data_IF_446870451165
#
_entry.id   IF_446870451165
#
_cell.length_a   1.000
_cell.length_b   1.000
_cell.length_c   1.000
_cell.angle_alpha   90.00
_cell.angle_beta   90.00
_cell.angle_gamma   90.00
#
_symmetry.space_group_name_H-M   'P 1'
#
loop_
_entity.id
_entity.type
_entity.pdbx_description
1 polymer ?
#
# COMPACT_ATOMS: atom_id res chain seq x y z
N UNK A 1 10.71 -15.76 -48.80
CA UNK A 1 10.10 -14.86 -47.76
C UNK A 1 10.53 -13.85 -47.90
N UNK A 2 9.52 -12.93 -48.27
CA UNK A 2 9.49 -11.89 -48.36
C UNK A 2 10.30 -11.02 -47.59
N UNK A 3 11.23 -10.27 -47.42
CA UNK A 3 12.00 -9.73 -46.26
C UNK A 3 11.31 -8.41 -45.77
N UNK A 4 10.04 -8.57 -45.33
CA UNK A 4 9.82 -7.02 -44.58
C UNK A 4 10.43 -6.20 -44.20
N UNK A 5 10.51 -4.99 -45.21
CA UNK A 5 11.02 -3.82 -45.15
C UNK A 5 10.67 -3.26 -43.64
N UNK A 6 12.40 -3.49 -43.26
CA UNK A 6 12.65 -2.88 -42.01
C UNK A 6 12.89 -1.35 -41.87
N UNK A 7 13.11 -0.85 -43.50
CA UNK A 7 13.53 0.86 -43.30
C UNK A 7 12.82 1.54 -42.47
N UNK A 8 11.13 1.65 -42.75
CA UNK A 8 10.53 2.52 -42.22
C UNK A 8 10.19 2.27 -40.19
N UNK A 9 10.81 1.14 -39.82
CA UNK A 9 11.26 1.08 -38.44
C UNK A 9 12.21 1.64 -37.98
N UNK A 10 13.31 1.58 -38.48
CA UNK A 10 14.20 2.06 -38.27
C UNK A 10 14.53 3.72 -38.47
N UNK A 11 14.06 3.90 -39.25
CA UNK A 11 13.24 5.39 -39.34
C UNK A 11 12.95 6.00 -38.32
N UNK A 12 11.79 5.02 -38.00
CA UNK A 12 11.47 5.26 -36.54
C UNK A 12 11.95 5.61 -35.42
N UNK A 13 12.43 4.31 -35.29
CA UNK A 13 13.69 4.63 -33.88
C UNK A 13 14.76 5.19 -33.79
N UNK A 14 15.25 5.87 -35.00
CA UNK A 14 16.17 6.96 -35.32
C UNK A 14 15.61 8.46 -34.68
N UNK A 15 14.54 8.84 -35.08
CA UNK A 15 13.07 9.66 -34.47
C UNK A 15 13.27 9.58 -33.00
N UNK A 16 12.98 8.17 -32.60
CA UNK A 16 12.59 8.27 -31.03
C UNK A 16 13.68 8.34 -30.47
N UNK A 17 15.14 7.87 -30.84
CA UNK A 17 16.47 8.10 -30.18
C UNK A 17 16.25 9.67 -29.92
N UNK A 18 16.69 10.58 -31.24
CA UNK A 18 16.73 11.89 -31.20
C UNK A 18 15.79 12.58 -30.24
N UNK A 19 14.38 12.79 -29.64
CA UNK A 19 13.35 12.77 -29.21
C UNK A 19 13.97 12.27 -27.34
N UNK A 20 14.20 11.11 -27.42
CA UNK A 20 15.00 10.39 -25.93
C UNK A 20 16.04 11.03 -25.57
N UNK A 21 16.79 11.82 -26.38
CA UNK A 21 18.40 12.18 -26.23
C UNK A 21 17.83 13.77 -26.02
N UNK A 22 17.18 14.40 -27.06
CA UNK A 22 16.60 15.64 -25.98
C UNK A 22 16.19 15.84 -24.48
N UNK A 23 15.27 14.52 -24.27
CA UNK A 23 14.50 14.71 -23.50
C UNK A 23 15.34 14.23 -21.88
N UNK A 24 16.04 13.34 -22.35
CA UNK A 24 17.49 13.11 -21.26
C UNK A 24 18.56 14.48 -21.17
N UNK A 25 18.87 15.37 -21.81
CA UNK A 25 20.06 16.01 -21.71
C UNK A 25 19.69 16.69 -20.19
N UNK A 26 18.56 17.39 -20.12
CA UNK A 26 18.77 18.43 -18.94
C UNK A 26 18.77 17.80 -17.17
N UNK A 27 18.38 16.67 -17.43
CA UNK A 27 18.69 15.18 -16.50
C UNK A 27 20.05 15.28 -16.65
N UNK A 28 20.96 14.37 -17.39
CA UNK A 28 22.45 14.29 -17.56
C UNK A 28 23.04 15.56 -16.71
N UNK A 29 23.03 16.50 -16.73
CA UNK A 29 23.55 17.40 -17.16
C UNK A 29 23.13 17.88 -15.38
N UNK A 30 22.19 18.46 -14.66
CA UNK A 30 21.48 19.07 -13.20
C UNK A 30 20.90 18.14 -12.77
N UNK A 31 21.09 16.72 -12.78
CA UNK A 31 20.23 15.92 -11.92
C UNK A 31 20.13 16.12 -10.46
N UNK A 32 21.38 16.52 -9.77
CA UNK A 32 21.55 17.21 -8.43
C UNK A 32 20.68 17.91 -7.74
N UNK A 33 21.06 19.26 -8.58
CA UNK A 33 20.28 20.23 -8.52
C UNK A 33 18.65 20.32 -8.42
N UNK A 34 18.22 19.57 -9.92
CA UNK A 34 16.95 19.66 -9.67
C UNK A 34 16.37 18.36 -8.11
N UNK A 35 17.16 17.43 -8.15
CA UNK A 35 16.86 16.55 -7.38
C UNK A 35 16.95 17.35 -5.87
N UNK A 36 17.83 17.87 -4.70
CA UNK A 36 18.13 18.39 -4.15
C UNK A 36 16.66 19.97 -4.10
N UNK A 37 16.04 19.73 -5.29
CA UNK A 37 14.59 20.78 -5.11
C UNK A 37 13.22 20.24 -4.98
N UNK A 38 13.27 19.34 -4.88
CA UNK A 38 12.25 18.19 -4.99
C UNK A 38 11.59 17.79 -3.64
N UNK A 39 10.65 17.45 -3.25
CA UNK A 39 10.08 17.34 -1.81
C UNK A 39 10.22 15.80 -1.81
N UNK A 40 11.02 15.12 -0.90
CA UNK A 40 11.20 13.82 -0.79
C UNK A 40 10.31 12.35 -1.46
N UNK A 41 9.20 12.48 -1.10
CA UNK A 41 8.73 11.41 -2.42
C UNK A 41 8.62 11.72 -4.07
N UNK A 42 8.39 13.06 -4.29
CA UNK A 42 8.81 13.56 -5.97
C UNK A 42 10.53 13.02 -6.34
N UNK A 43 11.35 13.27 -5.40
CA UNK A 43 12.80 12.98 -5.59
C UNK A 43 12.92 11.72 -5.59
N UNK A 44 12.11 10.93 -5.09
CA UNK A 44 12.47 9.21 -5.21
C UNK A 44 11.77 8.41 -6.45
N UNK A 45 10.82 9.30 -7.03
CA UNK A 45 10.03 9.56 -8.28
C UNK A 45 11.07 9.70 -9.41
N UNK A 46 11.48 10.88 -9.48
CA UNK A 46 12.82 10.84 -10.43
C UNK A 46 13.43 9.95 -10.52
N UNK A 47 14.20 9.86 -9.35
CA UNK A 47 15.69 8.34 -9.12
C UNK A 47 15.29 7.49 -9.72
N UNK A 48 13.69 6.77 -8.92
CA UNK A 48 13.17 5.71 -9.98
C UNK A 48 12.68 5.85 -11.46
N UNK A 49 12.43 6.66 -12.02
CA UNK A 49 12.08 7.03 -13.33
C UNK A 49 13.42 7.00 -14.05
N UNK A 50 14.35 7.67 -13.56
CA UNK A 50 16.11 8.05 -14.35
C UNK A 50 16.77 6.15 -14.35
N UNK A 51 16.69 5.64 -12.91
CA UNK A 51 16.91 4.04 -13.33
C UNK A 51 16.26 3.50 -14.32
N UNK A 52 15.08 3.57 -13.97
CA UNK A 52 14.17 2.99 -15.09
C UNK A 52 14.25 3.11 -16.96
N UNK A 53 14.74 4.51 -17.20
CA UNK A 53 14.89 4.82 -18.37
C UNK A 53 16.57 4.39 -18.66
N UNK A 54 17.74 4.20 -17.96
CA UNK A 54 18.93 4.01 -18.28
C UNK A 54 18.74 2.02 -18.13
N UNK A 55 17.60 1.64 -17.22
CA UNK A 55 17.85 -0.05 -17.54
C UNK A 55 17.38 -0.43 -18.83
N UNK A 56 16.06 -0.29 -19.09
CA UNK A 56 15.01 0.03 -20.44
C UNK A 56 16.18 0.41 -21.88
N UNK A 57 16.81 1.63 -21.64
CA UNK A 57 18.01 1.65 -22.63
C UNK A 57 18.69 0.64 -23.28
N UNK A 58 19.43 -0.31 -21.92
CA UNK A 58 20.37 -0.77 -22.06
C UNK A 58 19.31 -2.26 -22.38
N UNK A 59 18.59 -2.62 -21.60
CA UNK A 59 17.67 -3.91 -22.34
C UNK A 59 17.44 -3.70 -23.84
N UNK A 60 16.86 -2.43 -24.34
CA UNK A 60 16.97 -1.88 -26.05
C UNK A 60 17.92 -2.28 -26.77
N UNK A 61 19.60 -1.96 -25.78
CA UNK A 61 20.78 -2.31 -26.93
C UNK A 61 20.93 -3.59 -26.78
N UNK A 62 20.84 -4.50 -25.66
CA UNK A 62 21.12 -5.86 -25.50
C UNK A 62 20.03 -6.42 -26.92
N UNK A 63 19.09 -6.12 -26.92
CA UNK A 63 18.39 -6.92 -28.22
C UNK A 63 18.73 -5.95 -29.53
N UNK A 64 18.77 -5.29 -29.75
CA UNK A 64 19.62 -4.47 -30.52
C UNK A 64 20.66 -5.45 -31.17
N UNK A 65 21.66 -6.00 -30.45
CA UNK A 65 22.82 -7.19 -30.48
C UNK A 65 22.11 -8.42 -30.79
N UNK A 66 20.89 -8.54 -30.90
CA UNK A 66 21.07 -9.93 -30.68
C UNK A 66 21.23 -10.99 -29.38
N UNK A 67 21.03 -10.15 -28.29
CA UNK A 67 21.38 -11.13 -27.04
C UNK A 67 19.73 -11.11 -26.20
N UNK A 68 19.63 -12.34 -25.73
CA UNK A 68 18.76 -12.28 -25.02
C UNK A 68 18.02 -11.99 -23.71
N UNK A 69 17.86 -10.53 -23.99
CA UNK A 69 17.79 -9.78 -22.95
C UNK A 69 16.66 -9.89 -21.92
N UNK A 70 15.66 -11.08 -22.05
CA UNK A 70 14.69 -11.54 -20.64
C UNK A 70 15.69 -12.49 -20.36
N UNK A 71 16.42 -13.64 -20.53
CA UNK A 71 17.09 -14.36 -19.95
C UNK A 71 18.66 -13.73 -19.39
N UNK A 72 18.44 -12.79 -19.37
CA UNK A 72 19.69 -11.53 -18.96
C UNK A 72 19.31 -11.12 -17.49
N UNK A 73 20.31 -10.95 -16.87
CA UNK A 73 20.39 -10.45 -15.54
C UNK A 73 20.10 -8.66 -15.73
N UNK A 74 19.26 -8.07 -16.89
CA UNK A 74 18.73 -6.87 -17.05
C UNK A 74 17.55 -6.84 -16.58
N UNK A 75 16.96 -7.82 -16.81
CA UNK A 75 15.13 -8.43 -16.61
C UNK A 75 15.26 -8.49 -14.95
N UNK A 76 16.24 -8.61 -14.17
CA UNK A 76 16.25 -8.90 -12.93
C UNK A 76 16.08 -7.01 -12.18
N UNK A 77 17.12 -6.27 -12.93
CA UNK A 77 16.84 -4.90 -12.65
C UNK A 77 15.86 -4.71 -13.00
N UNK A 78 15.23 -4.68 -13.71
CA UNK A 78 14.11 -4.08 -14.08
C UNK A 78 12.84 -4.51 -13.52
N UNK A 79 12.68 -5.77 -12.84
CA UNK A 79 11.57 -6.27 -12.20
C UNK A 79 11.89 -5.64 -10.55
N UNK A 80 13.22 -5.45 -10.08
CA UNK A 80 13.79 -4.62 -8.98
C UNK A 80 13.18 -2.90 -9.45
N UNK A 81 13.20 -2.48 -10.61
CA UNK A 81 12.99 -0.69 -10.49
C UNK A 81 11.15 -0.93 -10.69
N UNK A 82 10.41 -1.95 -10.96
CA UNK A 82 9.08 -2.48 -10.98
C UNK A 82 8.65 -2.11 -9.41
N UNK A 83 9.46 -2.90 -8.58
CA UNK A 83 9.47 -3.26 -6.99
C UNK A 83 9.56 -1.82 -6.34
N UNK A 84 10.55 -0.80 -6.81
CA UNK A 84 10.13 0.36 -6.14
C UNK A 84 8.97 1.48 -6.82
N UNK A 85 8.31 1.18 -7.98
CA UNK A 85 7.35 1.71 -7.97
C UNK A 85 5.86 1.57 -7.44
N UNK A 86 5.91 -0.10 -7.17
CA UNK A 86 5.29 -0.29 -6.35
C UNK A 86 5.05 0.21 -5.02
N UNK A 87 6.47 0.18 -4.49
CA UNK A 87 6.65 1.13 -3.22
C UNK A 87 6.00 2.78 -3.22
N UNK A 88 6.86 3.37 -4.02
CA UNK A 88 6.47 4.52 -4.26
C UNK A 88 4.98 4.59 -4.13
N UNK A 89 4.27 3.64 -5.08
CA UNK A 89 2.45 3.86 -5.09
C UNK A 89 1.86 3.68 -3.90
N UNK A 90 2.17 2.73 -2.78
CA UNK A 90 1.81 2.19 -1.62
C UNK A 90 1.49 3.49 -1.07
N UNK A 91 2.96 4.22 -0.89
CA UNK A 91 2.69 5.26 0.13
C UNK A 91 2.62 6.66 -0.59
N UNK A 92 2.09 6.79 -1.81
CA UNK A 92 1.25 7.79 -2.39
C UNK A 92 -0.13 7.88 -2.19
N UNK A 93 -0.95 6.18 -2.50
CA UNK A 93 -2.29 5.79 -2.23
C UNK A 93 -2.01 4.51 -1.38
N UNK A 94 -2.00 4.77 0.26
CA UNK A 94 -1.80 4.17 1.57
C UNK A 94 -3.13 3.33 1.32
N UNK A 95 -2.70 1.95 1.20
CA UNK A 95 -4.34 1.30 1.38
C UNK A 95 -5.24 1.71 2.36
N UNK A 96 -6.63 1.54 2.21
CA UNK A 96 -7.97 1.71 3.31
C UNK A 96 -6.94 1.12 4.44
N UNK A 97 -6.94 2.00 5.55
CA UNK A 97 -6.70 1.44 7.39
C UNK A 97 -7.34 0.60 7.16
N UNK A 98 -6.88 -0.52 7.92
CA UNK A 98 -7.16 -1.75 7.87
C UNK A 98 -8.50 -1.92 8.97
N UNK A 99 -10.12 -2.05 8.37
CA UNK A 99 -10.70 -1.95 9.20
C UNK A 99 -10.89 -3.17 10.39
N UNK A 100 -10.20 -4.16 10.01
CA UNK A 100 -9.61 -5.22 10.99
C UNK A 100 -8.44 -4.30 11.93
N UNK A 101 -9.02 -3.33 13.42
CA UNK A 101 -8.36 -2.85 14.25
C UNK A 101 -8.14 -3.47 15.13
N UNK A 102 -7.20 -4.40 15.72
CA UNK A 102 -7.60 -5.31 16.90
C UNK A 102 -7.67 -4.64 18.15
N UNK A 103 -8.95 -5.10 18.76
CA UNK A 103 -9.43 -4.19 19.93
C UNK A 103 -8.63 -5.30 20.79
N UNK A 104 -7.46 -3.88 21.21
CA UNK A 104 -6.26 -4.12 22.74
C UNK A 104 -7.23 -4.46 23.86
N UNK A 105 -8.44 -3.99 24.24
CA UNK A 105 -8.44 -3.83 25.11
C UNK A 105 -9.90 -5.44 25.45
N UNK A 106 -10.56 -5.81 24.40
CA UNK A 106 -10.52 -7.36 24.18
C UNK A 106 -9.56 -8.75 24.54
N UNK A 107 -8.42 -8.61 23.85
CA UNK A 107 -7.27 -9.37 23.85
C UNK A 107 -7.11 -9.05 25.07
N UNK A 108 -6.70 -8.03 25.64
CA UNK A 108 -6.18 -7.86 27.15
C UNK A 108 -7.05 -8.63 27.92
N UNK A 109 -8.40 -8.58 28.27
CA UNK A 109 -9.53 -9.67 28.84
C UNK A 109 -9.60 -11.32 28.15
N UNK A 110 -9.14 -11.30 27.34
CA UNK A 110 -8.95 -12.91 26.90
C UNK A 110 -7.36 -13.28 27.74
N UNK A 111 -6.78 -12.73 27.59
CA UNK A 111 -5.19 -12.71 27.80
C UNK A 111 -5.31 -12.88 29.66
N UNK A 112 -6.24 -11.99 30.47
CA UNK A 112 -6.07 -11.53 31.89
C UNK A 112 -7.09 -12.68 32.34
N UNK A 113 -8.01 -13.65 31.38
CA UNK A 113 -8.56 -14.93 31.83
C UNK A 113 -7.99 -16.13 32.14
N UNK A 114 -6.99 -15.80 30.88
CA UNK A 114 -6.18 -17.71 31.05
C UNK A 114 -5.39 -17.21 31.74
N UNK A 115 -4.13 -16.15 31.89
CA UNK A 115 -3.03 -15.74 33.17
C UNK A 115 -3.78 -15.34 34.34
N UNK A 116 -4.84 -15.37 34.85
CA UNK A 116 -5.21 -15.01 36.14
C UNK A 116 -4.60 -15.69 37.57
N UNK A 117 -3.66 -16.64 37.59
CA UNK A 117 -3.03 -17.51 38.48
C UNK A 117 -1.51 -16.83 38.60
N UNK A 118 -1.61 -15.79 37.87
CA UNK A 118 -0.07 -14.76 38.43
C UNK A 118 -0.76 -13.27 38.41
N UNK A 119 -0.36 -13.00 39.87
CA UNK A 119 -1.09 -11.91 40.25
C UNK A 119 -0.37 -10.51 39.80
N UNK A 120 1.56 -10.36 39.27
CA UNK A 120 1.92 -9.39 38.37
C UNK A 120 1.12 -9.23 37.25
N UNK A 121 1.28 -10.36 36.47
CA UNK A 121 0.78 -10.31 35.26
C UNK A 121 -1.02 -9.61 35.35
N UNK A 122 -1.76 -10.81 36.07
CA UNK A 122 -3.13 -9.83 35.56
C UNK A 122 -3.43 -8.47 36.19
N UNK A 123 -2.68 -7.49 37.24
CA UNK A 123 -2.73 -6.73 37.46
C UNK A 123 -1.92 -5.21 36.39
N UNK A 124 -0.93 -5.63 35.51
CA UNK A 124 -0.61 -5.18 34.51
C UNK A 124 -1.53 -5.25 33.33
N UNK A 125 -2.19 -6.22 33.47
CA UNK A 125 -3.25 -6.40 32.14
C UNK A 125 -4.50 -5.46 32.46
N UNK A 126 -5.02 -5.28 34.05
CA UNK A 126 -6.02 -4.59 34.62
C UNK A 126 -5.69 -3.39 34.17
N UNK A 127 -4.70 -2.54 34.27
CA UNK A 127 -4.05 -1.44 34.12
C UNK A 127 -4.13 -1.31 32.27
N UNK A 128 -4.08 -1.75 31.85
CA UNK A 128 -3.89 -1.82 30.43
C UNK A 128 -5.39 -1.76 30.03
N UNK A 129 -6.41 -2.17 30.44
CA UNK A 129 -7.43 -2.20 30.13
C UNK A 129 -8.34 -0.78 30.66
N UNK A 130 -7.74 -0.56 31.50
CA UNK A 130 -7.98 0.98 32.17
C UNK A 130 -7.59 1.90 31.59
N UNK A 131 -6.36 1.61 30.70
CA UNK A 131 -6.10 3.01 30.08
C UNK A 131 -6.96 2.84 28.63
N UNK A 132 -6.45 1.74 27.99
CA UNK A 132 -7.62 1.93 26.65
C UNK A 132 -9.03 2.26 27.10
N UNK A 133 -9.72 1.97 28.15
CA UNK A 133 -11.07 2.19 27.80
C UNK A 133 -11.05 4.26 28.42
N UNK A 134 -10.08 4.43 29.27
CA UNK A 134 -9.70 6.14 29.16
C UNK A 134 -8.94 6.62 27.55
N UNK A 135 -8.44 6.08 27.19
CA UNK A 135 -8.14 6.21 26.01
C UNK A 135 -9.42 6.66 24.56
N UNK A 136 -10.37 5.85 24.88
CA UNK A 136 -11.94 5.58 24.35
C UNK A 136 -12.65 6.58 24.73
N UNK A 137 -12.89 6.80 25.97
CA UNK A 137 -13.82 7.90 26.50
C UNK A 137 -13.25 9.24 26.22
N UNK A 138 -12.24 9.67 25.94
CA UNK A 138 -11.41 10.82 25.61
C UNK A 138 -11.30 10.97 24.24
N UNK A 139 -11.63 10.08 23.50
CA UNK A 139 -11.68 9.79 21.90
C UNK A 139 -13.09 10.30 21.45
N UNK A 140 -14.31 9.70 22.58
CA UNK A 140 -15.70 10.00 22.19
C UNK A 140 -16.25 11.44 22.59
N UNK A 141 -15.25 11.98 23.53
CA UNK A 141 -15.29 13.79 23.78
C UNK A 141 -14.80 14.43 22.46
N UNK A 142 -14.22 14.02 22.05
CA UNK A 142 -13.31 15.10 21.33
C UNK A 142 -14.13 15.31 19.19
N UNK A 143 -14.79 14.08 19.22
CA UNK A 143 -15.68 14.30 18.01
C UNK A 143 -16.56 15.29 18.29
N UNK A 144 -17.00 16.18 17.56
CA UNK A 144 -17.93 17.05 16.90
C UNK A 144 -19.26 16.02 16.70
N UNK A 145 -20.20 16.82 16.92
CA UNK A 145 -22.25 16.12 16.97
C UNK A 145 -21.69 16.37 15.42
N UNK A 146 -21.64 15.44 14.83
CA UNK A 146 -22.53 15.03 13.50
C UNK A 146 -23.91 13.98 13.65
N UNK A 147 -24.97 14.85 12.91
CA UNK A 147 -26.44 14.50 13.17
C UNK A 147 -26.48 12.98 13.22
N UNK A 148 -27.53 12.62 13.86
CA UNK A 148 -27.83 10.96 13.22
C UNK A 148 -28.72 10.68 11.94
N UNK A 149 -27.64 10.08 11.56
CA UNK A 149 -28.45 8.86 10.57
C UNK A 149 -29.34 7.96 10.55
N UNK A 150 -30.55 8.53 9.78
CA UNK A 150 -32.00 7.88 10.38
C UNK A 150 -31.99 6.82 10.22
N UNK A 151 -32.66 6.52 10.84
CA UNK A 151 -32.74 5.14 11.08
C UNK A 151 -33.66 4.57 10.03
N UNK A 152 -33.17 2.93 9.44
CA UNK A 152 -33.85 2.68 8.43
C UNK A 152 -34.65 1.75 9.65
N UNK A 153 -36.00 1.91 9.04
CA UNK A 153 -37.19 1.08 9.69
C UNK A 153 -36.95 -0.72 8.88
N UNK A 154 -36.64 -1.54 9.70
CA UNK A 154 -37.25 -2.81 8.83
C UNK A 154 -37.82 -3.57 9.98
N UNK A 155 -39.52 -3.81 9.25
CA UNK A 155 -40.20 -4.89 9.50
C UNK A 155 -40.37 -5.74 10.76
N UNK A 156 -41.38 -5.92 11.78
CA UNK A 156 -41.62 -5.78 13.08
C UNK A 156 -41.74 -8.06 13.16
N UNK A 157 -41.31 -8.23 14.02
CA UNK A 157 -41.98 -10.14 14.31
C UNK A 157 -42.27 -9.53 15.60
N UNK A 158 -43.21 -9.86 15.77
CA UNK A 158 -43.84 -10.29 17.94
C UNK A 158 -43.12 -11.40 18.48
N UNK A 159 -42.65 -11.13 19.36
CA UNK A 159 -42.37 -12.51 20.15
C UNK A 159 -43.66 -12.46 20.85
N UNK A 160 -44.18 -13.94 20.32
CA UNK A 160 -45.39 -14.53 21.18
C UNK A 160 -44.64 -15.48 21.96
N UNK A 161 -45.06 -15.33 23.44
CA UNK A 161 -44.56 -15.61 24.70
C UNK A 161 -45.78 -17.24 24.63
N UNK A 162 -44.57 -18.44 24.22
CA UNK A 162 -45.12 -19.51 25.16
C UNK A 162 -44.63 -19.98 26.09
N UNK A 163 -45.34 -20.39 26.93
CA UNK A 163 -45.69 -21.20 28.46
C UNK A 163 -45.67 -22.16 28.37
N UNK A 164 -43.88 -23.05 28.88
CA UNK A 164 -43.64 -24.80 29.25
C UNK A 164 -44.79 -25.21 29.84
N UNK A 165 -45.32 -26.41 29.58
CA UNK A 165 -45.90 -26.96 30.46
C UNK A 165 -45.12 -27.62 31.82
N UNK A 166 -45.69 -27.39 32.90
CA UNK A 166 -44.77 -28.13 34.45
C UNK A 166 -45.42 -29.36 34.21
N UNK A 167 -44.21 -30.50 34.07
CA UNK A 167 -44.22 -31.79 34.75
C UNK A 167 -44.22 -31.79 36.32
N UNK A 168 -45.18 -32.38 36.75
CA UNK A 168 -45.00 -32.81 38.63
C UNK A 168 -44.50 -34.02 38.41
N UNK A 169 -43.97 -34.56 39.38
CA UNK A 169 -43.32 -36.09 40.02
C UNK A 169 -43.49 -36.95 39.09
#
# INVERSE_FOLDING_TARGET
MDVSDITPQLEKLDVDLDKLEEAIKPLLENMGDVASKLPLLDKSKLYVLVAYAIESLLFSSMRLNGVDAKNHAIFTELTRVRQYFDKIQKIENPPAERENKLNTEVAARFIRSDLADDKQISSKLTELIAKERAKAASKAEKRPAEEPVKAVEGSGAKRQKRGGPKRKR
#
